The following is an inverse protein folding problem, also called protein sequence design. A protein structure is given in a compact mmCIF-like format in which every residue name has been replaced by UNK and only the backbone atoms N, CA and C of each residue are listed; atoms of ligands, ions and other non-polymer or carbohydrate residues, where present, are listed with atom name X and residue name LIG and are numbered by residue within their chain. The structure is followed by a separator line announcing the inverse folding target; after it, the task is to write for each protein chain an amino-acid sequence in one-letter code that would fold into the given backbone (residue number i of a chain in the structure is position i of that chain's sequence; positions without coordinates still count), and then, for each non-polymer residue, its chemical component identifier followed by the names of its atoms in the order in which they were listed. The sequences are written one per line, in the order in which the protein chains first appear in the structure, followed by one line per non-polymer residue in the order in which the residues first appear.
data_IF_745802564359
#
_entry.id   IF_745802564359
#
_cell.length_a   1.000
_cell.length_b   1.000
_cell.length_c   1.000
_cell.angle_alpha   90.00
_cell.angle_beta   90.00
_cell.angle_gamma   90.00
#
_symmetry.space_group_name_H-M   'P 1'
#
loop_
_entity.id
_entity.type
_entity.pdbx_description
1 polymer ?
#
# COMPACT_ATOMS: atom_id res chain seq x y z
N UNK A 1 4.40 -16.66 15.53
CA UNK A 1 4.79 -16.46 14.11
C UNK A 1 4.19 -16.43 13.50
N UNK A 2 4.03 -15.32 12.40
CA UNK A 2 2.76 -15.48 11.52
C UNK A 2 2.58 -16.51 10.02
N UNK A 3 1.49 -16.93 9.91
CA UNK A 3 1.27 -18.09 9.36
C UNK A 3 1.50 -17.51 7.72
N UNK A 4 1.72 -18.23 6.70
CA UNK A 4 1.72 -17.39 5.12
C UNK A 4 0.56 -16.93 4.96
N UNK A 5 -0.66 -17.69 5.25
CA UNK A 5 -1.97 -17.00 4.92
C UNK A 5 -2.58 -15.58 5.59
N UNK A 6 -1.95 -15.16 6.98
CA UNK A 6 -1.94 -13.98 7.29
C UNK A 6 -0.70 -13.02 6.30
N UNK A 7 0.18 -13.27 6.60
CA UNK A 7 1.70 -12.57 5.90
C UNK A 7 0.54 -12.01 4.61
N UNK A 8 0.71 -13.20 3.21
CA UNK A 8 -0.14 -12.46 2.79
C UNK A 8 -1.55 -12.01 2.81
N UNK A 9 -2.36 -12.07 3.63
CA UNK A 9 -3.45 -10.96 4.03
C UNK A 9 -3.10 -9.71 4.21
N UNK A 10 -1.61 -9.35 5.03
CA UNK A 10 -1.67 -8.17 5.65
C UNK A 10 -0.90 -7.37 4.50
N UNK A 11 0.05 -8.21 3.20
CA UNK A 11 0.17 -7.90 2.61
C UNK A 11 -0.39 -6.42 1.23
N UNK A 12 -1.75 -7.84 1.14
CA UNK A 12 -2.90 -7.40 0.46
C UNK A 12 -3.84 -6.38 0.97
N UNK A 13 -3.95 -6.19 2.40
CA UNK A 13 -4.67 -5.44 3.03
C UNK A 13 -4.17 -3.75 3.17
N UNK A 14 -2.87 -3.69 3.00
CA UNK A 14 -1.50 -3.15 2.40
C UNK A 14 -2.24 -2.11 1.19
N UNK A 15 -2.48 -3.21 0.02
CA UNK A 15 -2.46 -2.93 -1.04
C UNK A 15 -4.03 -1.80 -1.08
N UNK A 16 -5.19 -2.86 -0.67
CA UNK A 16 -6.24 -2.54 -0.38
C UNK A 16 -6.80 -1.04 0.24
N UNK A 17 -5.54 -0.53 1.51
CA UNK A 17 -4.97 0.46 2.16
C UNK A 17 -5.05 1.23 1.34
N UNK A 18 -4.00 1.28 0.83
CA UNK A 18 -3.29 2.22 -0.39
C UNK A 18 -4.03 2.78 -1.35
N UNK A 19 -4.48 1.50 -1.78
CA UNK A 19 -5.89 2.31 -2.90
C UNK A 19 -7.08 2.75 -2.36
N UNK A 20 -7.70 2.57 -1.16
CA UNK A 20 -8.67 3.72 -0.40
C UNK A 20 -8.32 4.72 -0.06
N UNK A 21 -6.86 4.72 0.82
CA UNK A 21 -6.23 6.22 0.71
C UNK A 21 -6.24 7.45 -0.77
N UNK A 22 -5.75 6.51 -1.61
CA UNK A 22 -5.83 7.36 -3.06
C UNK A 22 -6.69 7.84 -3.54
N UNK A 23 -7.99 7.01 -3.00
CA UNK A 23 -9.38 7.05 -3.77
C UNK A 23 -9.79 7.97 -2.72
N UNK A 24 -9.86 8.15 -1.30
CA UNK A 24 -9.86 9.45 -0.39
C UNK A 24 -9.59 10.47 -0.63
N UNK A 25 -7.73 10.67 -0.90
CA UNK A 25 -7.47 11.58 -1.61
C UNK A 25 -7.79 12.55 -2.60
N UNK A 26 -8.21 11.49 -3.34
CA UNK A 26 -8.68 12.16 -4.96
C UNK A 26 -9.83 12.76 -4.57
N UNK A 27 -10.80 12.16 -3.72
CA UNK A 27 -12.59 12.86 -3.57
C UNK A 27 -12.36 13.84 -2.85
N UNK A 28 -11.49 14.33 -1.24
CA UNK A 28 -11.60 14.75 -0.62
C UNK A 28 -10.58 15.47 -0.15
N UNK A 29 -9.73 14.98 -0.94
CA UNK A 29 -8.17 16.33 -1.01
C UNK A 29 -7.22 15.87 0.04
N UNK A 30 -7.77 15.48 1.53
CA UNK A 30 -6.68 15.02 2.43
C UNK A 30 -7.23 13.74 3.12
N UNK A 31 -6.67 13.21 4.28
CA UNK A 31 -6.53 12.11 4.70
C UNK A 31 -6.25 12.04 6.02
N UNK A 32 -6.71 11.11 7.14
CA UNK A 32 -5.87 11.20 8.47
C UNK A 32 -4.31 11.24 8.51
N UNK A 33 -3.68 11.35 9.04
CA UNK A 33 -2.04 10.68 9.14
C UNK A 33 -2.05 9.84 9.45
N UNK A 34 -2.61 9.64 10.18
CA UNK A 34 -2.55 7.91 11.35
C UNK A 34 -2.55 6.71 10.15
N UNK A 35 -3.33 6.83 9.08
CA UNK A 35 -4.19 6.11 8.29
C UNK A 35 -3.02 5.69 7.27
N UNK A 36 -2.18 6.97 6.89
CA UNK A 36 -0.93 7.10 5.58
C UNK A 36 0.31 6.42 6.24
N UNK A 37 0.53 7.14 7.73
CA UNK A 37 1.66 6.52 8.49
C UNK A 37 2.49 5.06 8.31
N UNK A 38 1.68 3.98 8.80
CA UNK A 38 2.27 2.86 8.66
C UNK A 38 2.45 2.55 6.89
N UNK A 39 1.32 3.01 6.20
CA UNK A 39 1.99 2.56 4.46
C UNK A 39 3.48 3.42 4.50
N UNK A 40 3.45 4.53 4.25
CA UNK A 40 4.48 5.45 3.91
C UNK A 40 5.85 5.07 4.82
N UNK A 41 6.19 4.17 6.23
CA UNK A 41 7.09 3.80 6.94
C UNK A 41 7.09 2.53 6.11
N UNK A 42 6.03 1.73 6.03
CA UNK A 42 6.57 0.38 5.30
C UNK A 42 7.77 0.40 3.82
N UNK A 43 7.95 1.60 3.30
CA UNK A 43 8.49 1.81 1.85
C UNK A 43 9.95 1.86 2.64
N UNK A 44 10.68 2.38 3.69
CA UNK A 44 11.55 2.58 4.27
C UNK A 44 12.07 1.40 5.24
N UNK A 45 11.21 0.08 5.16
CA UNK A 45 11.25 -1.45 5.78
C UNK A 45 12.04 -2.06 4.71
N UNK A 46 12.86 -1.87 4.15
CA UNK A 46 13.90 -2.96 2.97
C UNK A 46 13.38 -3.93 3.36
N UNK A 47 14.68 -4.59 4.56
CA UNK A 47 14.91 -5.31 5.20
C UNK A 47 14.58 -5.58 6.37
N UNK A 48 13.23 -6.10 6.68
CA UNK A 48 12.39 -6.42 8.23
C UNK A 48 13.41 -7.38 8.51
N UNK A 49 13.29 -7.87 10.00
CA UNK A 49 13.73 -8.91 10.60
C UNK A 49 12.59 -9.89 10.68
N UNK A 50 11.26 -9.25 11.05
CA UNK A 50 9.86 -10.48 10.83
C UNK A 50 9.46 -9.35 10.24
N UNK A 51 7.96 -10.20 10.15
CA UNK A 51 7.14 -9.79 8.67
C UNK A 51 6.14 -8.59 9.39
N UNK A 52 6.26 -8.36 10.72
CA UNK A 52 5.24 -7.99 11.80
C UNK A 52 5.66 -6.73 11.93
N UNK A 53 7.17 -6.39 11.56
CA UNK A 53 7.88 -4.89 11.36
C UNK A 53 7.58 -3.99 10.38
N UNK A 54 7.12 -4.41 9.41
CA UNK A 54 6.74 -3.83 8.51
C UNK A 54 5.50 -3.08 8.71
N UNK A 55 4.57 -3.00 9.18
CA UNK A 55 3.37 -2.41 9.43
C UNK A 55 2.77 -2.15 10.72
N UNK A 56 3.74 -3.05 11.39
CA UNK A 56 2.93 -2.84 13.20
C UNK A 56 1.70 -3.97 13.36
N UNK A 57 1.34 -4.00 14.24
CA UNK A 57 -0.13 -4.40 14.63
C UNK A 57 -0.93 -4.27 13.33
N UNK A 58 -1.66 -6.04 12.41
CA UNK A 58 -2.35 -5.17 11.38
C UNK A 58 -3.80 -4.92 12.15
N UNK A 59 -3.98 -5.34 12.60
CA UNK A 59 -5.69 -5.07 13.48
C UNK A 59 -5.92 -3.08 13.50
N UNK A 60 -4.44 -2.84 13.99
CA UNK A 60 -4.57 -1.26 13.96
C UNK A 60 -4.10 -0.44 12.80
N UNK A 61 -3.39 -0.69 12.14
CA UNK A 61 -2.28 -0.22 11.51
C UNK A 61 -2.49 -0.37 10.18
N UNK A 62 -3.58 -1.81 9.58
CA UNK A 62 -4.05 -2.26 7.95
C UNK A 62 -5.65 -2.26 8.30
N UNK A 63 -6.50 -1.78 9.14
CA UNK A 63 -7.87 -1.88 9.42
C UNK A 63 -8.95 -1.63 7.81
N UNK A 64 -8.74 -0.28 8.12
CA UNK A 64 -9.36 -0.31 6.07
C UNK A 64 -8.78 -0.82 5.14
N UNK A 65 -7.93 -1.20 5.30
CA UNK A 65 -7.14 -2.84 4.08
C UNK A 65 -7.96 -3.93 4.47
N UNK A 66 -7.99 -4.37 5.45
CA UNK A 66 -8.57 -5.48 6.11
C UNK A 66 -9.77 -5.84 5.44
N UNK A 67 -10.74 -4.63 6.23
CA UNK A 67 -12.34 -4.43 5.68
C UNK A 67 -12.02 -4.52 4.48
N UNK A 68 -11.81 -3.58 3.95
CA UNK A 68 -12.10 -3.74 2.49
C UNK A 68 -11.10 -5.11 1.77
N UNK A 69 -10.56 -5.49 2.02
CA UNK A 69 -9.75 -6.89 1.48
C UNK A 69 -11.09 -8.31 1.97
N UNK A 70 -11.94 -8.33 3.15
CA UNK A 70 -12.95 -9.04 3.31
C UNK A 70 -13.91 -8.84 2.73
N UNK A 71 -14.42 -7.69 2.47
CA UNK A 71 -15.45 -7.36 1.41
C UNK A 71 -15.30 -7.92 0.32
N UNK A 72 -14.29 -7.85 -0.51
CA UNK A 72 -13.92 -8.39 -1.77
C UNK A 72 -14.00 -10.01 -1.62
N UNK A 73 -13.22 -10.86 -0.59
CA UNK A 73 -13.31 -11.83 -0.77
C UNK A 73 -14.46 -12.56 -0.54
N UNK A 74 -15.44 -12.19 0.66
CA UNK A 74 -16.59 -12.23 1.33
C UNK A 74 -17.70 -12.42 -0.36
N UNK A 75 -17.56 -11.90 -1.27
CA UNK A 75 -18.04 -11.01 -2.26
C UNK A 75 -19.33 -10.60 -2.36
N UNK A 76 -19.10 -9.95 -1.39
CA UNK A 76 -20.18 -8.34 -1.14
C UNK A 76 -19.73 -6.99 -1.59
N UNK A 77 -19.61 -7.07 -3.60
CA UNK A 77 -19.12 -6.47 -4.22
C UNK A 77 -19.94 -4.50 -3.65
N UNK A 78 -21.40 -5.03 -3.07
CA UNK A 78 -22.11 -3.38 -2.86
C UNK A 78 -21.08 -3.03 -2.06
N UNK A 79 -20.02 -3.29 -0.98
CA UNK A 79 -19.44 -2.87 -0.23
C UNK A 79 -18.41 -2.13 -0.27
N UNK A 80 -17.75 -2.74 -1.43
CA UNK A 80 -16.39 -1.78 -1.86
C UNK A 80 -16.79 -1.09 -3.19
N UNK A 81 -16.53 0.31 -3.26
CA UNK A 81 -16.36 1.42 -4.12
C UNK A 81 -15.42 0.55 -5.44
N UNK A 82 -16.04 0.35 -6.76
CA UNK A 82 -15.23 0.41 -7.77
C UNK A 82 -13.89 0.67 -8.14
N UNK A 83 -13.30 2.36 -7.95
CA UNK A 83 -12.04 2.89 -7.95
C UNK A 83 -11.18 2.15 -6.87
N UNK A 84 -11.15 1.72 -6.21
CA UNK A 84 -10.36 1.00 -5.28
C UNK A 84 -10.09 -0.01 -5.39
N UNK A 85 -10.98 -0.88 -6.14
CA UNK A 85 -10.91 -2.64 -6.54
C UNK A 85 -9.69 -2.16 -8.17
N UNK A 86 -10.07 -1.07 -8.48
CA UNK A 86 -9.42 -0.87 -10.11
C UNK A 86 -7.91 -0.34 -9.21
N UNK A 87 -7.49 0.16 -8.45
CA UNK A 87 -6.46 0.73 -8.06
C UNK A 87 -5.54 -0.06 -7.14
N UNK A 88 -6.29 -1.45 -6.54
CA UNK A 88 -5.46 -2.37 -5.55
C UNK A 88 -5.16 -3.29 -7.35
N UNK A 89 -6.31 -3.33 -8.21
CA UNK A 89 -5.42 -4.45 -8.92
C UNK A 89 -4.70 -4.06 -10.41
N UNK A 90 -4.91 -2.22 -10.41
CA UNK A 90 -3.82 -1.84 -11.33
C UNK A 90 -1.92 -1.62 -10.30
N UNK A 91 -2.11 -1.53 -8.59
CA UNK A 91 -0.87 -1.37 -8.18
C UNK A 91 -0.47 -3.30 -8.29
N UNK A 92 -1.40 -4.50 -7.82
CA UNK A 92 -0.90 -5.69 -8.64
C UNK A 92 -0.13 -5.66 -9.97
N UNK A 93 -0.66 -4.77 -11.14
CA UNK A 93 -0.57 -5.02 -12.37
C UNK A 93 1.00 -4.40 -12.40
N UNK A 94 1.18 -2.97 -12.05
CA UNK A 94 2.35 -2.35 -11.67
C UNK A 94 3.48 -3.49 -11.48
N UNK A 95 3.12 -3.85 -10.31
CA UNK A 95 4.74 -4.83 -9.66
C UNK A 95 5.14 -5.80 -10.36
N UNK A 96 4.36 -6.20 -11.20
CA UNK A 96 4.59 -7.49 -12.36
C UNK A 96 5.23 -6.94 -13.29
N UNK A 97 5.04 -5.63 -13.66
CA UNK A 97 6.09 -5.02 -14.63
C UNK A 97 7.42 -4.63 -14.22
N UNK A 98 7.23 -3.80 -12.74
CA UNK A 98 8.23 -3.18 -12.22
C UNK A 98 9.36 -4.39 -12.16
N UNK A 99 8.99 -5.76 -11.63
CA UNK A 99 9.65 -7.10 -11.15
C UNK A 99 10.84 -7.29 -12.24
N UNK A 100 10.35 -7.10 -13.63
CA UNK A 100 10.53 -7.36 -15.17
C UNK A 100 11.78 -6.34 -15.43
N UNK A 101 11.87 -5.29 -14.53
CA UNK A 101 12.74 -4.64 -14.70
C UNK A 101 13.61 -4.13 -14.16
N UNK A 102 15.07 -4.60 -13.60
CA UNK A 102 15.92 -4.89 -12.85
C UNK A 102 16.85 -2.99 -12.31
N UNK A 103 16.57 -2.45 -13.76
CA UNK A 103 17.38 -0.96 -13.49
C UNK A 103 16.55 -0.05 -12.85
N UNK A 104 15.37 -0.01 -13.01
CA UNK A 104 14.60 0.75 -12.60
C UNK A 104 13.97 0.05 -10.69
N UNK A 105 14.19 -1.22 -10.79
CA UNK A 105 14.08 -1.77 -9.28
C UNK A 105 15.54 -1.04 -8.25
N UNK A 106 17.04 -1.06 -8.87
CA UNK A 106 17.92 -0.56 -8.58
C UNK A 106 18.01 1.27 -8.36
N UNK A 107 17.49 1.29 -8.67
CA UNK A 107 16.64 2.82 -9.07
C UNK A 107 15.69 3.41 -8.50
N UNK A 108 14.71 2.66 -7.39
CA UNK A 108 14.28 2.97 -6.20
C UNK A 108 14.52 2.33 -4.98
N UNK A 109 15.28 1.06 -5.07
CA UNK A 109 16.02 1.13 -3.56
C UNK A 109 16.85 2.34 -3.45
N UNK A 110 17.86 2.58 -4.38
CA UNK A 110 18.61 3.68 -3.94
C UNK A 110 18.03 5.19 -3.90
N UNK A 111 16.94 4.99 -4.60
CA UNK A 111 16.03 6.30 -4.47
C UNK A 111 15.30 6.27 -3.05
N UNK A 112 14.85 5.22 -2.73
CA UNK A 112 14.34 5.16 -1.09
C UNK A 112 15.26 5.40 -0.14
N UNK A 113 16.51 4.80 -0.20
CA UNK A 113 18.06 5.11 0.68
C UNK A 113 17.66 6.43 1.06
N UNK A 114 17.72 7.45 -0.24
CA UNK A 114 17.74 8.86 -0.36
C UNK A 114 17.02 9.38 0.58
N UNK A 115 15.79 9.07 0.03
CA UNK A 115 14.22 9.32 0.98
C UNK A 115 14.23 9.17 2.31
N UNK A 116 14.83 8.07 3.04
CA UNK A 116 15.17 7.50 4.11
C UNK A 116 16.02 8.85 5.23
N UNK A 117 16.81 8.93 4.48
CA UNK A 117 17.91 10.24 5.32
C UNK A 117 16.67 11.64 5.59
N UNK A 118 15.91 12.25 4.17
CA UNK A 118 14.91 12.78 4.66
C UNK A 118 14.05 12.88 5.93
N UNK A 119 13.66 11.33 6.10
CA UNK A 119 12.79 10.69 7.10
C UNK A 119 13.53 11.16 8.01
N UNK A 120 14.59 10.92 8.65
CA UNK A 120 15.18 11.55 9.26
C UNK A 120 15.85 12.54 10.48
N UNK A 121 14.90 13.16 9.74
CA UNK A 121 15.41 14.99 9.84
C UNK A 121 14.19 15.39 9.86
N UNK A 122 12.86 14.97 9.52
CA UNK A 122 11.55 15.31 9.26
C UNK A 122 10.47 14.51 9.90
N UNK A 123 10.52 13.53 9.72
CA UNK A 123 9.53 12.30 10.19
C UNK A 123 9.00 11.64 8.35
N UNK A 124 8.12 10.46 8.65
CA UNK A 124 7.48 9.50 7.19
C UNK A 124 6.84 10.54 6.47
N UNK A 125 6.33 11.11 7.34
CA UNK A 125 4.68 12.19 7.28
C UNK A 125 4.53 13.41 6.97
N UNK A 126 5.74 13.78 6.78
CA UNK A 126 6.20 15.05 6.84
C UNK A 126 6.19 15.61 4.97
N UNK A 127 5.98 17.02 4.74
CA UNK A 127 5.99 17.03 3.21
C UNK A 127 6.65 16.79 2.54
N UNK A 128 8.60 17.51 2.91
CA UNK A 128 9.51 16.90 1.99
C UNK A 128 10.14 15.23 1.90
N UNK A 129 10.03 14.79 3.14
CA UNK A 129 9.65 13.52 2.34
C UNK A 129 8.82 12.64 1.75
N UNK A 130 6.95 13.02 1.45
CA UNK A 130 6.66 13.00 0.70
C UNK A 130 6.70 13.38 -0.55
N UNK A 131 7.10 14.36 -0.98
CA UNK A 131 7.70 15.30 -2.10
C UNK A 131 8.69 13.92 -2.64
N UNK A 132 9.89 14.18 -1.69
CA UNK A 132 10.67 12.64 -2.31
C UNK A 132 10.40 11.62 -2.81
N UNK A 133 9.36 10.81 -1.82
CA UNK A 133 9.04 9.57 -2.58
C UNK A 133 8.18 9.74 -3.78
N UNK A 134 7.37 11.01 -3.82
CA UNK A 134 6.21 11.17 -5.11
C UNK A 134 7.16 11.55 -6.20
N UNK A 135 8.36 12.15 -6.25
CA UNK A 135 9.69 12.78 -7.35
C UNK A 135 10.27 11.04 -7.65
N UNK A 136 10.57 10.21 -6.74
CA UNK A 136 10.68 9.07 -7.17
C UNK A 136 9.77 8.28 -7.83
N UNK A 137 8.54 8.35 -7.24
CA UNK A 137 7.30 7.48 -8.17
C UNK A 137 7.44 8.15 -9.51
N UNK A 138 7.65 9.33 -9.84
CA UNK A 138 7.50 10.27 -10.95
C UNK A 138 8.88 9.93 -12.12
N UNK A 139 10.04 9.87 -11.61
CA UNK A 139 11.36 9.43 -11.95
C UNK A 139 11.38 7.78 -12.46
N UNK A 140 10.46 6.73 -11.71
CA UNK A 140 10.40 5.28 -11.95
C UNK A 140 9.08 4.64 -12.73
N UNK A 141 8.12 4.87 -11.96
CA UNK A 141 7.21 3.95 -12.00
C UNK A 141 5.94 4.70 -13.12
N UNK A 142 6.26 6.04 -13.22
CA UNK A 142 5.43 7.01 -14.35
C UNK A 142 6.02 6.49 -15.62
N UNK A 143 6.92 6.25 -15.93
CA UNK A 143 7.90 5.94 -16.85
C UNK A 143 7.61 4.24 -17.93
N UNK A 144 6.72 3.42 -17.07
CA UNK A 144 6.26 2.67 -17.53
C UNK A 144 4.88 2.76 -18.46
N UNK A 145 5.12 1.63 -19.03
CA UNK A 145 3.73 1.73 -20.77
C UNK A 145 2.63 1.41 -19.80
N UNK A 146 2.16 1.44 -18.57
CA UNK A 146 0.88 1.10 -18.08
C UNK A 146 0.98 2.42 -16.84
N UNK A 147 0.13 2.82 -16.44
CA UNK A 147 -0.02 4.19 -15.76
C UNK A 147 -1.50 3.89 -14.80
N UNK A 148 -1.44 4.25 -13.48
CA UNK A 148 -2.63 4.13 -12.85
C UNK A 148 -2.87 5.64 -12.74
N UNK A 149 -4.58 5.82 -13.08
CA UNK A 149 -5.07 7.26 -13.69
C UNK A 149 -5.97 7.20 -12.41
N UNK A 150 -5.41 8.50 -11.53
CA UNK A 150 -6.81 8.54 -10.69
C UNK A 150 -7.14 9.50 -10.78
N UNK A 151 -9.21 9.00 -10.40
CA UNK A 151 -9.96 10.23 -10.86
C UNK A 151 -10.39 10.48 -9.53
N UNK A 152 -10.67 11.27 -9.60
CA UNK A 152 -11.78 12.40 -8.36
C UNK A 152 -11.50 14.16 -8.70
N UNK A 153 -12.11 14.53 -7.66
CA UNK A 153 -12.09 15.67 -7.63
C UNK A 153 -11.12 16.47 -8.38
N UNK A 154 -11.34 17.65 -9.86
CA UNK A 154 -9.94 17.91 -10.37
C UNK A 154 -8.98 18.94 -9.51
N UNK A 155 -9.82 19.83 -8.73
CA UNK A 155 -9.25 20.84 -7.77
C UNK A 155 -8.42 20.42 -6.57
N UNK A 156 -8.47 18.92 -6.50
CA UNK A 156 -7.80 18.12 -4.95
C UNK A 156 -6.62 17.81 -6.08
N UNK A 157 -6.62 17.19 -7.30
CA UNK A 157 -5.63 16.85 -7.99
C UNK A 157 -4.59 17.13 -8.66
N UNK A 158 -5.17 18.58 -8.52
CA UNK A 158 -4.30 19.49 -9.20
C UNK A 158 -3.43 20.66 -7.92
N UNK A 159 -3.66 20.08 -6.83
CA UNK A 159 -2.96 20.66 -5.34
C UNK A 159 -1.90 19.98 -5.26
N UNK A 160 -0.46 20.30 -5.78
CA UNK A 160 0.59 19.64 -5.66
C UNK A 160 0.70 18.88 -4.14
N UNK A 161 0.52 19.22 -3.22
CA UNK A 161 0.33 18.35 -1.78
C UNK A 161 -0.41 16.95 -1.39
N UNK A 162 -1.55 17.22 -2.64
CA UNK A 162 -2.38 15.71 -2.30
C UNK A 162 -2.03 15.18 -3.65
N UNK A 163 -1.47 15.45 -4.52
CA UNK A 163 -0.95 14.80 -6.30
C UNK A 163 0.50 13.91 -5.29
N UNK A 164 1.19 14.58 -4.74
CA UNK A 164 2.51 14.33 -4.05
C UNK A 164 2.07 12.92 -2.66
N UNK A 165 1.03 13.21 -1.88
CA UNK A 165 0.53 11.99 -1.27
C UNK A 165 -0.08 10.81 -1.59
N UNK A 166 -0.81 11.23 -3.13
CA UNK A 166 -2.03 9.90 -3.80
C UNK A 166 -0.31 8.98 -4.57
N UNK A 167 1.07 9.90 -5.16
CA UNK A 167 2.23 9.20 -5.77
C UNK A 167 3.06 8.26 -4.53
N UNK A 168 3.46 9.27 -3.21
CA UNK A 168 3.76 8.10 -2.46
C UNK A 168 3.17 6.59 -1.94
N UNK A 169 1.82 7.09 -1.52
CA UNK A 169 0.60 6.11 -1.39
C UNK A 169 0.61 5.12 -2.45
N UNK A 170 0.89 5.42 -3.54
CA UNK A 170 0.91 4.62 -4.47
C UNK A 170 2.18 3.20 -4.75
N UNK A 171 3.00 4.26 -4.22
CA UNK A 171 4.53 3.66 -4.03
C UNK A 171 4.45 2.87 -2.80
N UNK A 172 3.96 3.19 -2.03
CA UNK A 172 4.16 2.55 -0.76
C UNK A 172 2.73 0.88 -1.06
N UNK A 173 1.90 1.07 -2.09
CA UNK A 173 1.04 0.19 -2.55
C UNK A 173 1.98 -0.71 -3.49
N UNK A 174 2.75 -0.66 -4.25
CA UNK A 174 3.86 -1.09 -4.82
C UNK A 174 4.42 -2.01 -4.21
N UNK A 175 4.97 -1.08 -3.47
CA UNK A 175 6.10 -2.12 -1.97
C UNK A 175 5.16 -3.34 -1.60
N UNK A 176 3.83 -2.58 -0.85
CA UNK A 176 2.83 -4.01 -0.41
C UNK A 176 2.81 -4.83 -1.52
N UNK A 177 2.55 -4.52 -2.63
CA UNK A 177 2.55 -5.65 -3.82
C UNK A 177 3.61 -6.60 -4.10
N UNK A 178 4.59 -5.77 -3.75
CA UNK A 178 5.85 -6.74 -4.39
C UNK A 178 6.19 -7.72 -2.54
N UNK A 179 5.52 -7.07 -1.72
CA UNK A 179 5.83 -7.77 -0.19
C UNK A 179 4.91 -9.14 -0.23
N UNK A 180 3.62 -8.62 -1.01
CA UNK A 180 2.66 -10.40 -1.03
C UNK A 180 3.22 -11.37 -1.69
N UNK A 181 4.01 -10.85 -2.99
CA UNK A 181 4.31 -11.48 -4.00
C UNK A 181 5.74 -12.66 -3.30
N UNK A 182 6.50 -11.95 -2.55
CA UNK A 182 7.69 -12.58 -1.86
C UNK A 182 6.86 -13.14 -0.91
N UNK A 183 6.46 -12.94 -0.04
CA UNK A 183 5.38 -14.57 0.48
C UNK A 183 4.71 -15.14 0.09
N UNK A 184 4.58 -15.30 -1.41
CA UNK A 184 3.87 -16.56 -2.56
C UNK A 184 2.28 -16.54 -2.94
N UNK A 185 2.37 -14.90 -2.87
CA UNK A 185 1.09 -14.18 -3.26
C UNK A 185 0.73 -14.81 -4.82
N UNK A 186 -0.22 -15.21 -5.55
CA UNK A 186 -0.90 -14.92 -6.84
C UNK A 186 -2.28 -14.39 -7.12
N UNK A 187 -2.53 -14.12 -8.09
CA UNK A 187 -3.68 -13.60 -8.46
C UNK A 187 -5.11 -14.10 -8.52
N UNK A 188 -4.75 -15.81 -9.19
CA UNK A 188 -5.60 -16.55 -9.33
C UNK A 188 -5.88 -17.51 -7.69
N UNK A 189 -4.75 -17.25 -6.78
CA UNK A 189 -4.91 -17.71 -5.64
C UNK A 189 -5.76 -16.58 -4.52
N UNK A 190 -5.97 -15.77 -5.26
CA UNK A 190 -7.69 -14.71 -4.09
C UNK A 190 -8.63 -14.93 -4.75
N UNK A 191 -8.54 -15.32 -5.96
CA UNK A 191 -9.75 -16.00 -6.72
C UNK A 191 -10.62 -17.59 -5.97
N UNK A 192 -9.28 -18.16 -5.93
CA UNK A 192 -9.47 -19.73 -5.69
C UNK A 192 -9.55 -19.88 -4.03
N UNK A 193 -8.48 -18.99 -3.72
CA UNK A 193 -8.44 -19.33 -1.28
C UNK A 193 -8.93 -18.17 -1.37
N UNK A 194 -10.53 -18.02 -1.68
CA UNK A 194 -10.95 -17.08 -0.53
C UNK A 194 -11.09 -17.16 0.67
N UNK A 195 -11.71 -18.01 1.37
CA UNK A 195 -11.99 -18.87 2.44
C UNK A 195 -10.95 -18.57 3.59
N UNK A 196 -9.64 -19.21 2.75
CA UNK A 196 -8.76 -18.82 3.90
C UNK A 196 -8.10 -16.97 4.27
N UNK A 197 -8.51 -16.36 3.14
CA UNK A 197 -8.06 -14.93 3.25
C UNK A 197 -9.16 -14.04 4.14
N UNK A 198 -10.47 -14.67 3.85
CA UNK A 198 -11.71 -14.64 4.89
C UNK A 198 -11.38 -14.75 6.21
N UNK A 199 -10.74 -15.92 6.68
CA UNK A 199 -10.74 -16.47 7.83
C UNK A 199 -9.29 -15.48 8.44
N UNK A 200 -8.35 -15.81 7.35
CA UNK A 200 -7.40 -15.02 7.77
C UNK A 200 -6.94 -12.82 8.36
N UNK A 201 -7.96 -12.51 7.42
CA UNK A 201 -8.51 -11.16 7.65
C UNK A 201 -9.57 -11.10 9.43
N UNK A 202 -10.28 -12.32 9.70
CA UNK A 202 -11.14 -12.24 10.86
C UNK A 202 -10.52 -12.23 11.86
N UNK A 203 -9.06 -13.33 11.90
CA UNK A 203 -8.26 -13.73 13.07
C UNK A 203 -7.55 -12.17 13.40
N UNK A 204 -6.97 -11.40 12.02
CA UNK A 204 -6.10 -10.48 12.15
C UNK A 204 -6.89 -9.26 13.14
N UNK A 205 -8.34 -9.19 12.26
CA UNK A 205 -9.11 -7.96 12.93
C UNK A 205 -9.66 -8.70 14.75
N UNK A 206 -9.49 -9.62 15.00
CA UNK A 206 -9.34 -10.19 16.38
C UNK A 206 -8.61 -9.56 16.94
N UNK A 207 -7.34 -10.00 16.65
CA UNK A 207 -6.16 -9.50 17.61
C UNK A 207 -6.22 -8.86 18.24
N UNK A 208 -5.46 -8.90 19.71
CA UNK A 208 -6.05 -7.79 20.66
C UNK A 208 -4.71 -6.58 20.36
N UNK A 209 -5.01 -5.68 20.70
CA UNK A 209 -4.45 -4.25 20.51
C UNK A 209 -3.44 -4.41 21.87
N UNK A 210 -2.29 -5.41 21.89
CA UNK A 210 -1.28 -4.89 23.48
C UNK A 210 -0.95 -3.44 23.07
N UNK A 211 -1.43 -2.41 23.38
CA UNK A 211 -0.78 -1.55 24.13
C UNK A 211 0.68 -1.56 24.56
N UNK A 212 1.57 -2.17 24.37
CA UNK A 212 2.90 -1.83 25.22
C UNK A 212 2.69 0.08 25.89
N UNK A 213 2.59 -0.18 26.99
CA UNK A 213 2.86 1.12 27.73
C UNK A 213 4.47 1.24 27.41
#
# INVERSE_FOLDING_TARGET
MRSRNEEQAIALAAVFQAATLVEQLAREGDVPPSTTEPLLRSIFKQNPERFDDIYGPASSQLNIGLKQLQIVVGRDPAGIKPEVTGYALSLLHLERKLRKNSDMMSTLGEGIQQAARQADHFSVGHENTIAALAGLYQQTLSNLSFRIRVKGNPSYLQNHHTANKVRALLLAGIRAAILWRQVGGRRFQMLVGRKRYLHACEQLLQEPQHHNH
#
